data_IF_260278062839
#
_entry.id   IF_260278062839
#
_cell.length_a   1.000
_cell.length_b   1.000
_cell.length_c   1.000
_cell.angle_alpha   90.00
_cell.angle_beta   90.00
_cell.angle_gamma   90.00
#
_symmetry.space_group_name_H-M   'P 1'
#
loop_
_entity.id
_entity.type
_entity.pdbx_description
1 polymer ?
#
# COMPACT_ATOMS: atom_id res chain seq x y z
N UNK A 1 -17.85 -8.47 5.19
CA UNK A 1 -16.55 -7.83 5.32
C UNK A 1 -15.23 -8.96 5.38
N UNK A 2 -14.79 -8.91 5.08
CA UNK A 2 -13.46 -9.99 5.20
C UNK A 2 -12.17 -8.64 5.63
N UNK A 3 -12.70 -8.82 7.22
CA UNK A 3 -11.64 -8.07 7.82
C UNK A 3 -10.43 -8.32 8.34
N UNK A 4 -10.47 -9.39 7.74
CA UNK A 4 -8.43 -10.10 7.85
C UNK A 4 -8.05 -9.19 6.11
N UNK A 5 -8.44 -8.74 5.26
CA UNK A 5 -8.00 -8.16 3.70
C UNK A 5 -7.88 -6.53 4.60
N UNK A 6 -8.74 -6.42 5.52
CA UNK A 6 -8.68 -4.78 5.38
C UNK A 6 -7.37 -4.40 6.55
N UNK A 7 -6.98 -5.11 7.33
CA UNK A 7 -5.74 -5.30 8.12
C UNK A 7 -4.72 -5.33 7.10
N UNK A 8 -4.85 -6.59 6.32
CA UNK A 8 -3.56 -6.52 5.39
C UNK A 8 -3.14 -5.20 4.28
N UNK A 9 -4.32 -4.98 3.85
CA UNK A 9 -4.37 -3.60 3.51
C UNK A 9 -3.88 -2.29 3.96
N UNK A 10 -4.67 -2.37 5.04
CA UNK A 10 -3.62 -1.35 6.61
C UNK A 10 -2.08 -1.11 6.42
N UNK A 11 -1.94 -3.03 6.61
CA UNK A 11 -0.37 -2.93 7.13
C UNK A 11 0.49 -2.27 6.07
N UNK A 12 -0.11 -3.00 4.54
CA UNK A 12 1.21 -2.63 3.34
C UNK A 12 1.04 -1.02 2.94
N UNK A 13 -0.23 -0.34 3.51
CA UNK A 13 -0.94 1.24 3.44
C UNK A 13 0.61 1.79 4.03
N UNK A 14 0.37 1.42 5.32
CA UNK A 14 1.32 1.88 6.48
C UNK A 14 2.85 1.35 6.55
N UNK A 15 3.06 0.31 5.39
CA UNK A 15 4.42 0.11 5.21
C UNK A 15 4.77 1.36 4.42
N UNK A 16 3.66 1.00 3.28
CA UNK A 16 4.38 2.44 2.09
C UNK A 16 4.73 3.70 2.51
N UNK A 17 4.04 4.53 3.17
CA UNK A 17 4.30 5.43 4.09
C UNK A 17 5.22 5.81 5.03
N UNK A 18 5.41 4.63 5.57
CA UNK A 18 6.94 4.07 5.81
C UNK A 18 8.00 4.38 4.88
N UNK A 19 8.12 3.83 4.23
CA UNK A 19 9.18 3.85 3.00
C UNK A 19 9.15 5.05 2.26
N UNK A 20 8.57 6.01 2.25
CA UNK A 20 8.73 7.71 1.40
C UNK A 20 9.01 8.32 2.52
N UNK A 21 8.89 8.19 3.78
CA UNK A 21 9.43 8.82 4.90
C UNK A 21 11.13 8.58 5.00
N UNK A 22 11.05 6.93 4.80
CA UNK A 22 13.05 6.50 5.05
C UNK A 22 13.48 6.69 3.54
N UNK A 23 13.16 7.16 2.73
CA UNK A 23 13.79 7.24 1.53
C UNK A 23 14.66 8.41 1.45
N UNK A 24 14.59 9.53 2.05
CA UNK A 24 15.59 10.61 2.34
C UNK A 24 17.12 9.94 3.37
N UNK A 25 16.95 9.15 3.85
CA UNK A 25 17.39 8.28 4.42
C UNK A 25 18.67 7.09 3.65
N UNK A 26 18.33 6.74 2.65
CA UNK A 26 18.83 5.87 1.63
C UNK A 26 19.67 6.86 0.54
N UNK A 27 20.82 7.19 0.83
CA UNK A 27 21.44 7.97 0.08
C UNK A 27 21.81 7.23 -1.27
N UNK A 28 21.57 8.02 -2.45
CA UNK A 28 21.88 7.29 -3.76
C UNK A 28 20.81 6.39 -4.45
N UNK A 29 19.31 6.43 -3.69
CA UNK A 29 18.24 5.76 -4.32
C UNK A 29 16.91 5.94 -3.82
N UNK A 30 16.82 7.37 -3.41
CA UNK A 30 16.08 8.43 -2.70
C UNK A 30 14.90 8.40 -3.73
N UNK A 31 15.00 8.64 -4.58
CA UNK A 31 13.78 8.65 -5.76
C UNK A 31 13.22 6.86 -5.94
N UNK A 32 13.89 5.95 -5.82
CA UNK A 32 13.76 4.17 -6.15
C UNK A 32 12.78 4.19 -4.58
N UNK A 33 13.44 4.57 -3.65
CA UNK A 33 12.60 4.33 -2.40
C UNK A 33 11.28 5.08 -2.18
N UNK A 34 11.43 6.38 -2.51
CA UNK A 34 9.94 6.81 -2.81
C UNK A 34 9.29 6.51 -3.58
N UNK A 35 9.52 6.35 -5.06
CA UNK A 35 8.62 5.87 -5.97
C UNK A 35 7.89 3.89 -5.38
N UNK A 36 8.76 3.33 -4.52
CA UNK A 36 8.55 2.13 -4.43
C UNK A 36 7.46 2.11 -3.08
N UNK A 37 7.59 3.13 -2.58
CA UNK A 37 6.60 3.39 -1.47
C UNK A 37 5.03 3.89 -1.92
N UNK A 38 5.06 4.68 -2.88
CA UNK A 38 3.80 5.60 -3.82
C UNK A 38 3.70 4.15 -4.18
N UNK A 39 3.93 3.20 -4.86
CA UNK A 39 3.72 1.89 -5.34
C UNK A 39 2.93 0.97 -4.48
N UNK A 40 3.41 0.68 -3.28
CA UNK A 40 2.92 -0.34 -1.99
C UNK A 40 1.76 0.37 -2.06
N UNK A 41 1.23 1.74 -1.60
CA UNK A 41 0.32 2.64 -1.12
C UNK A 41 -0.39 2.50 -2.24
N UNK A 42 -0.69 2.67 -3.69
CA UNK A 42 -1.16 2.39 -4.59
C UNK A 42 -2.18 0.67 -4.90
N UNK A 43 -0.96 -0.03 -4.54
CA UNK A 43 -1.22 -1.57 -4.32
C UNK A 43 -2.28 -1.39 -3.10
N UNK A 44 -1.88 -1.15 -2.00
CA UNK A 44 -2.93 -1.02 -0.44
C UNK A 44 -4.15 -0.95 -0.76
N UNK A 45 -4.59 0.48 -1.79
CA UNK A 45 -5.81 0.74 -2.44
C UNK A 45 -6.24 0.11 -3.02
N UNK A 46 -6.12 -0.84 -3.92
CA UNK A 46 -6.18 -1.45 -5.10
C UNK A 46 -6.95 -3.18 -4.61
N UNK A 47 -6.81 -3.10 -3.05
CA UNK A 47 -7.09 -4.07 -2.51
C UNK A 47 -8.62 -4.21 -2.30
N UNK A 48 -8.83 -3.36 -1.50
CA UNK A 48 -10.47 -3.13 -0.96
C UNK A 48 -11.23 -2.89 -2.44
N UNK A 49 -10.76 -1.66 -3.33
CA UNK A 49 -11.40 -1.05 -4.49
C UNK A 49 -11.73 -2.66 -5.55
N UNK A 50 -10.60 -3.28 -5.88
CA UNK A 50 -11.41 -4.55 -6.58
C UNK A 50 -11.42 -6.00 -6.01
N UNK A 51 -11.40 -6.30 -4.79
CA UNK A 51 -11.46 -7.68 -3.96
C UNK A 51 -12.59 -7.05 -3.38
N UNK A 52 -13.11 -6.29 -2.28
CA UNK A 52 -14.33 -6.04 -1.57
C UNK A 52 -15.68 -5.24 -2.33
N UNK A 53 -15.21 -4.92 -3.55
CA UNK A 53 -16.44 -3.77 -4.39
C UNK A 53 -17.02 -5.06 -5.26
N UNK A 54 -16.74 -6.06 -5.69
CA UNK A 54 -17.14 -7.49 -6.17
C UNK A 54 -18.09 -8.51 -4.98
N UNK A 55 -17.92 -8.05 -4.01
CA UNK A 55 -18.60 -9.12 -3.36
C UNK A 55 -19.91 -8.22 -2.74
N UNK A 56 -20.67 -8.09 -3.18
CA UNK A 56 -22.22 -7.49 -2.90
C UNK A 56 -22.71 -7.89 -4.52
N UNK A 57 -22.33 -8.73 -5.14
CA UNK A 57 -22.92 -8.65 -6.71
C UNK A 57 -23.15 -9.97 -7.14
N UNK A 58 -23.41 -10.71 -6.77
CA UNK A 58 -24.28 -12.03 -7.17
C UNK A 58 -25.12 -12.77 -6.30
#
# INVERSE_FOLDING_TARGET
MNGILFIIAMGIFLFGMWLMGTATHVAGFEAIVFVAGILCIALAMAIPISFLGRGQGA
#
